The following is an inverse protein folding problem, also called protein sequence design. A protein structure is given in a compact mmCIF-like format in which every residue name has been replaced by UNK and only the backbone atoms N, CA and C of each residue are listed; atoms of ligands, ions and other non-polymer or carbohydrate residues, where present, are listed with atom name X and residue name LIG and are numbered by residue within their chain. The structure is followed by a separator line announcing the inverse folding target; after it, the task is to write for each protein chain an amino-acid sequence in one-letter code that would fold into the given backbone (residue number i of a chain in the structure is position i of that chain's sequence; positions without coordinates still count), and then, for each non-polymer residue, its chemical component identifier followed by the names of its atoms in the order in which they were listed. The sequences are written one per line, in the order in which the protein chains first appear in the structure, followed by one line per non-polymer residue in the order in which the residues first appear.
data_IF_797866775688
#
_entry.id   IF_797866775688
#
_cell.length_a   1.000
_cell.length_b   1.000
_cell.length_c   1.000
_cell.angle_alpha   90.00
_cell.angle_beta   90.00
_cell.angle_gamma   90.00
#
_symmetry.space_group_name_H-M   'P 1'
#
loop_
_entity.id
_entity.type
_entity.pdbx_description
1 polymer ?
#
# COMPACT_ATOMS: atom_id res chain seq x y z
N UNK A 1 28.80 -61.47 -13.00
CA UNK A 1 28.55 -60.25 -13.96
C UNK A 1 27.16 -59.72 -13.48
N UNK A 2 27.07 -58.09 -13.23
CA UNK A 2 27.12 -57.17 -13.38
C UNK A 2 26.70 -55.91 -13.12
N UNK A 3 28.09 -55.06 -12.17
CA UNK A 3 27.92 -53.58 -11.32
C UNK A 3 26.61 -52.92 -11.65
N UNK A 4 25.97 -52.56 -10.62
CA UNK A 4 25.67 -50.44 -10.08
C UNK A 4 25.32 -49.81 -10.81
N UNK A 5 24.09 -49.25 -10.52
CA UNK A 5 23.75 -47.83 -11.00
C UNK A 5 23.57 -47.19 -10.03
N UNK A 6 24.09 -46.76 -9.26
CA UNK A 6 24.17 -45.36 -7.87
C UNK A 6 23.41 -43.99 -9.08
N UNK A 7 21.93 -44.05 -7.86
CA UNK A 7 21.37 -42.84 -8.79
C UNK A 7 22.12 -41.65 -8.22
N UNK A 8 22.70 -40.58 -8.28
CA UNK A 8 22.74 -39.46 -7.74
C UNK A 8 21.50 -38.69 -7.82
N UNK A 9 21.01 -38.26 -6.64
CA UNK A 9 19.97 -37.31 -6.50
C UNK A 9 21.02 -35.86 -6.90
N UNK A 10 20.52 -35.34 -8.29
CA UNK A 10 21.25 -34.31 -8.86
C UNK A 10 20.22 -33.25 -8.44
N UNK A 11 20.05 -32.88 -7.04
CA UNK A 11 18.94 -31.82 -6.65
C UNK A 11 19.92 -30.50 -7.26
N UNK A 12 18.82 -30.54 -8.37
CA UNK A 12 18.82 -29.21 -9.23
C UNK A 12 18.36 -28.26 -8.72
N UNK A 13 19.32 -27.29 -7.89
CA UNK A 13 18.99 -26.13 -7.54
C UNK A 13 18.32 -25.01 -8.67
N UNK A 14 17.29 -25.29 -9.10
CA UNK A 14 16.50 -24.26 -9.91
C UNK A 14 16.53 -22.90 -9.09
N UNK A 15 17.60 -22.11 -9.58
CA UNK A 15 16.64 -20.73 -9.02
C UNK A 15 15.15 -20.18 -9.01
N UNK A 16 14.64 -20.64 -7.98
CA UNK A 16 12.91 -20.18 -7.61
C UNK A 16 13.70 -18.70 -8.26
N UNK A 17 12.97 -18.37 -9.30
CA UNK A 17 12.75 -17.22 -10.10
C UNK A 17 11.83 -16.62 -9.35
N UNK A 18 12.42 -15.44 -8.30
CA UNK A 18 11.66 -14.88 -7.16
C UNK A 18 10.56 -13.97 -7.59
N UNK A 19 9.86 -14.08 -8.47
CA UNK A 19 9.21 -13.54 -9.72
C UNK A 19 7.55 -13.66 -9.12
N UNK A 20 7.78 -12.72 -7.87
CA UNK A 20 6.20 -12.02 -7.40
C UNK A 20 5.23 -11.74 -9.02
N UNK A 21 3.66 -12.52 -8.66
CA UNK A 21 3.03 -12.24 -9.62
C UNK A 21 2.44 -10.64 -10.04
N UNK A 22 3.23 -10.00 -9.67
CA UNK A 22 2.31 -8.63 -9.91
C UNK A 22 3.19 -7.64 -10.99
N UNK A 23 2.53 -7.30 -12.14
CA UNK A 23 2.93 -6.29 -13.28
C UNK A 23 3.11 -4.87 -12.97
N UNK A 24 3.66 -4.86 -11.38
CA UNK A 24 3.78 -3.55 -11.30
C UNK A 24 5.68 -2.91 -11.87
N UNK A 25 5.93 -1.37 -12.38
CA UNK A 25 6.72 -1.07 -12.83
C UNK A 25 7.87 -1.45 -11.84
N UNK A 26 7.84 -1.10 -10.19
CA UNK A 26 8.66 -1.15 -9.37
C UNK A 26 9.77 -2.38 -9.38
N UNK A 27 9.24 -3.57 -9.88
CA UNK A 27 10.05 -4.94 -9.92
C UNK A 27 11.31 -4.47 -11.42
N UNK A 28 11.14 -3.66 -12.45
CA UNK A 28 11.95 -3.71 -12.82
C UNK A 28 13.10 -3.11 -12.62
N UNK A 29 13.02 -2.09 -11.20
CA UNK A 29 14.43 -1.71 -10.50
C UNK A 29 14.38 -2.46 -9.48
N UNK A 30 13.72 -3.54 -9.27
CA UNK A 30 14.27 -4.09 -7.79
C UNK A 30 14.43 -5.74 -7.93
N UNK A 31 14.86 -6.23 -6.81
CA UNK A 31 14.77 -7.47 -6.68
C UNK A 31 14.98 -7.84 -5.31
N UNK A 32 14.14 -8.67 -5.45
CA UNK A 32 14.12 -9.59 -3.88
C UNK A 32 15.40 -10.33 -3.22
N UNK A 33 15.90 -9.55 -2.26
CA UNK A 33 17.05 -10.23 -1.62
C UNK A 33 17.21 -11.38 -0.64
N UNK A 34 15.85 -11.85 -0.31
CA UNK A 34 15.75 -13.50 0.29
C UNK A 34 14.19 -13.68 -0.43
N UNK A 35 14.05 -14.71 -1.00
CA UNK A 35 12.56 -15.28 -1.09
C UNK A 35 11.86 -15.49 0.14
N UNK A 36 12.07 -15.79 1.28
CA UNK A 36 11.54 -15.86 2.67
C UNK A 36 11.11 -14.53 3.15
N UNK A 37 11.83 -13.48 2.67
CA UNK A 37 11.80 -11.90 3.03
C UNK A 37 11.06 -11.07 1.74
N UNK A 38 9.87 -10.99 1.40
CA UNK A 38 8.94 -10.47 0.11
C UNK A 38 9.00 -8.78 0.88
N UNK A 39 9.37 -8.38 1.87
CA UNK A 39 10.16 -6.82 2.65
C UNK A 39 11.32 -6.08 2.26
N UNK A 40 12.50 -7.63 2.00
CA UNK A 40 13.73 -6.90 1.10
C UNK A 40 13.89 -7.02 -0.04
N UNK A 41 13.99 -5.47 -0.13
CA UNK A 41 14.52 -5.39 -2.06
C UNK A 41 15.59 -4.54 -2.43
N UNK A 42 16.09 -4.95 -3.04
CA UNK A 42 17.50 -4.69 -3.45
C UNK A 42 17.19 -3.73 -5.17
N UNK A 43 17.38 -2.59 -4.73
CA UNK A 43 17.48 -1.98 -5.61
C UNK A 43 18.69 -2.16 -6.92
N UNK A 44 17.96 -2.39 -8.31
CA UNK A 44 19.35 -2.67 -8.76
C UNK A 44 20.26 -1.41 -9.39
N UNK A 45 19.85 -0.68 -9.54
CA UNK A 45 20.06 0.91 -10.30
C UNK A 45 21.64 1.01 -8.74
N UNK A 46 21.29 1.33 -7.80
CA UNK A 46 21.86 1.98 -6.83
C UNK A 46 22.76 0.20 -5.71
N UNK A 47 22.03 -0.77 -5.56
CA UNK A 47 22.18 -1.84 -5.10
C UNK A 47 21.77 -1.50 -3.61
N UNK A 48 21.39 -0.32 -3.22
CA UNK A 48 20.66 -0.33 -1.98
C UNK A 48 19.78 -0.75 -1.50
N UNK A 49 19.70 -1.90 -0.16
CA UNK A 49 18.72 -2.80 -0.01
C UNK A 49 17.31 -1.63 1.00
N UNK A 50 16.21 -1.68 0.57
CA UNK A 50 14.86 -1.18 0.74
C UNK A 50 14.25 -2.23 1.55
N UNK A 51 14.25 -1.56 2.83
CA UNK A 51 12.83 -2.39 3.85
C UNK A 51 11.74 -1.67 4.02
N UNK A 52 10.68 -2.86 3.14
CA UNK A 52 9.19 -2.55 3.20
C UNK A 52 8.52 -2.61 2.13
N UNK A 53 9.09 -3.67 1.19
CA UNK A 53 8.62 -4.19 -0.15
C UNK A 53 8.16 -2.87 -1.52
N UNK A 54 7.65 -3.40 -2.29
CA UNK A 54 7.62 -2.58 -3.47
C UNK A 54 7.25 -0.83 -3.11
N UNK A 55 6.46 -0.57 -2.62
CA UNK A 55 6.30 0.68 -2.67
C UNK A 55 7.26 1.71 -2.49
N UNK A 56 8.35 1.45 -0.96
CA UNK A 56 9.55 2.19 -0.64
C UNK A 56 10.49 2.32 -1.81
N UNK A 57 11.18 0.96 -2.41
CA UNK A 57 11.53 0.90 -3.66
C UNK A 57 11.05 2.09 -4.97
N UNK A 58 9.98 2.24 -5.05
CA UNK A 58 9.19 3.26 -5.79
C UNK A 58 9.89 4.55 -5.57
N UNK A 59 9.58 5.09 -4.15
CA UNK A 59 10.12 6.32 -3.41
C UNK A 59 11.43 6.34 -3.69
N UNK A 60 12.31 5.80 -3.25
CA UNK A 60 13.77 5.50 -3.56
C UNK A 60 14.36 6.14 -5.06
N UNK A 61 13.28 5.37 -5.76
CA UNK A 61 13.93 5.61 -7.33
C UNK A 61 13.09 7.12 -7.85
N UNK A 62 11.92 7.15 -7.62
CA UNK A 62 11.49 8.49 -7.44
C UNK A 62 12.21 9.68 -7.13
N UNK A 63 12.98 9.79 -6.22
CA UNK A 63 13.61 10.48 -5.52
C UNK A 63 13.43 11.20 -4.57
N UNK A 64 11.88 11.19 -3.68
CA UNK A 64 10.57 11.42 -3.02
C UNK A 64 11.36 11.53 -1.59
N UNK A 65 12.34 12.52 -1.23
CA UNK A 65 13.00 12.70 0.56
C UNK A 65 11.47 12.54 1.34
N UNK A 66 11.93 11.61 2.36
CA UNK A 66 11.34 11.62 3.51
C UNK A 66 11.38 10.21 4.23
N UNK A 67 10.38 9.16 3.70
CA UNK A 67 10.44 8.02 3.88
C UNK A 67 11.74 7.28 3.89
N UNK A 68 12.23 7.18 2.80
CA UNK A 68 13.99 6.31 2.24
C UNK A 68 14.53 7.42 1.51
N UNK A 69 15.83 6.77 1.35
CA UNK A 69 16.51 7.91 0.81
C UNK A 69 16.33 7.74 -0.43
N UNK A 70 16.83 8.64 -1.47
CA UNK A 70 16.60 9.14 -2.56
C UNK A 70 18.14 8.13 -3.28
N UNK A 71 17.56 7.17 -4.75
CA UNK A 71 18.67 6.88 -5.06
C UNK A 71 19.26 8.03 -6.09
N UNK A 72 21.10 7.77 -6.15
CA UNK A 72 21.73 8.27 -6.42
C UNK A 72 22.19 8.30 -7.76
N UNK A 73 21.73 7.05 -8.78
CA UNK A 73 21.82 6.66 -9.69
C UNK A 73 20.45 6.81 -10.90
N UNK A 74 19.12 6.64 -10.43
CA UNK A 74 18.11 6.63 -11.14
C UNK A 74 18.46 7.92 -11.90
N UNK A 75 18.06 7.76 -13.24
CA UNK A 75 17.83 8.56 -14.19
C UNK A 75 16.45 9.47 -14.22
N UNK A 76 16.45 10.81 -15.19
CA UNK A 76 15.17 11.55 -14.54
C UNK A 76 14.09 10.96 -15.04
N UNK A 77 14.25 10.19 -16.80
CA UNK A 77 13.39 8.82 -16.65
C UNK A 77 12.65 8.17 -15.75
N UNK A 78 13.33 7.50 -15.18
CA UNK A 78 13.17 6.69 -13.93
C UNK A 78 12.43 6.74 -12.64
N UNK A 79 12.84 8.09 -12.54
CA UNK A 79 12.49 9.02 -11.57
C UNK A 79 10.79 9.32 -11.82
N UNK A 80 10.53 9.54 -13.22
CA UNK A 80 9.33 10.00 -13.97
C UNK A 80 8.37 8.96 -14.04
N UNK A 81 8.64 7.84 -14.26
CA UNK A 81 7.84 6.33 -14.53
C UNK A 81 7.09 5.90 -12.59
N UNK A 82 8.47 6.59 -11.82
CA UNK A 82 7.81 5.78 -10.23
C UNK A 82 7.19 6.42 -9.67
N UNK A 83 7.43 8.21 -10.20
CA UNK A 83 6.53 9.05 -9.35
C UNK A 83 4.80 8.88 -9.93
N UNK A 84 4.74 8.71 -11.28
CA UNK A 84 3.85 8.18 -11.33
C UNK A 84 2.91 7.00 -11.27
N UNK A 85 3.67 6.19 -11.28
CA UNK A 85 2.74 4.95 -10.48
C UNK A 85 2.76 5.12 -9.38
N UNK A 86 3.42 5.98 -8.26
CA UNK A 86 2.94 6.44 -6.83
C UNK A 86 1.55 6.87 -6.99
N UNK A 87 1.71 7.65 -7.85
CA UNK A 87 0.73 9.24 -7.91
C UNK A 87 -0.62 8.33 -8.54
N UNK A 88 -0.85 7.93 -9.38
CA UNK A 88 -2.02 6.82 -9.92
C UNK A 88 -2.40 6.27 -9.00
N UNK A 89 -1.50 5.58 -8.29
CA UNK A 89 -1.98 4.48 -6.49
C UNK A 89 -2.66 5.30 -6.15
N UNK A 90 -2.09 6.65 -5.62
CA UNK A 90 -2.76 7.42 -4.68
C UNK A 90 -4.08 7.91 -5.07
N UNK A 91 -4.57 8.33 -6.57
CA UNK A 91 -5.81 8.45 -7.04
C UNK A 91 -6.84 8.18 -6.92
N UNK A 92 -6.33 6.19 -7.38
CA UNK A 92 -7.64 4.82 -7.39
C UNK A 92 -7.64 4.91 -5.54
N UNK A 93 -6.92 4.95 -4.94
CA UNK A 93 -7.27 5.24 -3.30
C UNK A 93 -8.15 6.10 -2.81
N UNK A 94 -8.27 7.02 -3.14
CA UNK A 94 -9.08 8.37 -3.04
C UNK A 94 -10.09 8.50 -3.98
N UNK A 95 -10.32 7.69 -5.28
CA UNK A 95 -11.08 7.42 -6.01
C UNK A 95 -12.23 6.22 -5.31
N UNK A 96 -11.55 5.42 -4.76
CA UNK A 96 -12.39 4.47 -3.65
C UNK A 96 -12.84 4.56 -2.79
N UNK A 97 -12.52 5.89 -1.65
CA UNK A 97 -12.91 6.11 -0.46
C UNK A 97 -13.92 6.76 -0.84
N UNK A 98 -13.92 7.64 -1.92
CA UNK A 98 -14.78 8.73 -2.20
C UNK A 98 -16.42 7.99 -2.37
N UNK A 99 -16.16 6.83 -3.60
CA UNK A 99 -17.10 6.58 -3.72
C UNK A 99 -17.89 5.52 -2.53
N UNK A 100 -16.92 4.73 -1.48
CA UNK A 100 -17.20 3.92 -0.23
C UNK A 100 -18.28 5.20 0.28
N UNK A 101 -17.45 6.50 0.27
CA UNK A 101 -18.30 7.81 1.51
C UNK A 101 -19.57 7.92 0.60
N UNK A 102 -20.04 8.47 -0.66
CA UNK A 102 -20.85 8.28 -1.39
C UNK A 102 -22.15 7.27 -1.33
N UNK A 103 -21.59 5.91 -1.31
CA UNK A 103 -22.46 4.88 -0.41
C UNK A 103 -22.72 4.83 0.42
N UNK A 104 -21.91 5.48 1.85
CA UNK A 104 -22.42 5.79 3.07
C UNK A 104 -23.21 6.81 3.25
N UNK A 105 -23.17 7.59 2.71
CA UNK A 105 -24.16 9.26 2.64
C UNK A 105 -25.48 9.03 1.53
N UNK A 106 -25.59 7.92 1.13
CA UNK A 106 -27.28 7.11 0.49
C UNK A 106 -27.74 5.89 1.13
N UNK A 107 -27.08 5.57 2.57
CA UNK A 107 -27.51 4.67 3.12
C UNK A 107 -28.96 5.47 4.61
N UNK A 108 -28.11 7.03 4.40
CA UNK A 108 -28.90 7.20 5.50
C UNK A 108 -30.51 8.33 5.30
N UNK A 109 -30.79 7.43 4.39
CA UNK A 109 -32.33 7.66 3.99
C UNK A 109 -33.17 6.25 4.60
N UNK A 110 -33.53 6.33 6.03
CA UNK A 110 -35.23 6.30 5.83
C UNK A 110 -35.39 6.06 8.11
N UNK A 111 -36.02 7.06 8.20
CA UNK A 111 -36.48 6.91 9.72
C UNK A 111 -36.04 7.74 10.42
N UNK A 112 -36.86 9.02 10.88
CA UNK A 112 -38.47 8.62 10.61
C UNK A 112 -39.21 10.49 10.45
N UNK A 113 -40.52 10.38 9.86
CA UNK A 113 -41.91 11.82 9.73
C UNK A 113 -41.72 12.19 11.29
N UNK A 114 -41.80 13.38 10.98
CA UNK A 114 -42.48 14.18 12.00
C UNK A 114 -44.11 13.77 12.75
N UNK A 115 -44.32 13.81 14.10
CA UNK A 115 -45.34 13.77 14.65
C UNK A 115 -45.31 14.48 15.43
N UNK A 116 -45.61 15.94 15.65
CA UNK A 116 -46.05 17.14 16.55
C UNK A 116 -46.45 16.81 17.79
N UNK A 117 -46.17 16.29 18.94
CA UNK A 117 -47.04 17.11 20.21
C UNK A 117 -46.17 17.11 21.15
N UNK A 118 -45.94 18.25 21.93
CA UNK A 118 -45.76 18.77 23.18
C UNK A 118 -44.50 18.31 24.08
N UNK A 119 -43.32 19.18 24.05
CA UNK A 119 -43.12 19.64 25.77
C UNK A 119 -41.72 20.06 25.95
N UNK A 120 -41.17 20.85 26.54
CA UNK A 120 -39.64 21.19 26.39
C UNK A 120 -38.87 20.58 27.81
N UNK A 121 -38.27 19.65 28.13
CA UNK A 121 -37.53 19.29 29.24
C UNK A 121 -36.75 20.51 29.40
N UNK A 122 -35.89 21.12 28.34
CA UNK A 122 -34.65 21.69 28.63
C UNK A 122 -34.30 23.33 29.14
N UNK A 123 -35.58 23.42 29.39
CA UNK A 123 -35.91 25.16 30.26
C UNK A 123 -35.83 25.17 31.93
N UNK A 124 -36.14 23.53 31.87
CA UNK A 124 -36.48 23.36 33.70
C UNK A 124 -34.96 23.70 33.97
N UNK A 125 -33.80 22.82 33.13
CA UNK A 125 -32.30 22.75 33.98
C UNK A 125 -32.00 24.46 33.91
N UNK A 126 -31.91 25.28 33.13
CA UNK A 126 -31.42 26.92 33.22
C UNK A 126 -32.25 27.93 34.51
N UNK A 127 -33.87 27.72 34.56
CA UNK A 127 -34.66 28.74 35.16
C UNK A 127 -34.18 27.69 36.67
N UNK A 128 -34.34 26.64 37.21
CA UNK A 128 -33.80 25.94 38.56
C UNK A 128 -32.51 26.37 39.29
N UNK A 129 -31.45 27.21 38.30
CA UNK A 129 -30.15 27.58 39.16
C UNK A 129 -29.95 29.02 38.81
N UNK A 130 -30.87 29.97 38.37
CA UNK A 130 -30.91 31.21 38.33
C UNK A 130 -31.75 31.78 39.82
N UNK A 131 -32.12 30.83 40.74
CA UNK A 131 -32.66 31.16 42.24
C UNK A 131 -31.87 30.44 42.97
N UNK A 132 -30.97 31.02 43.53
CA UNK A 132 -30.20 30.86 45.13
C UNK A 132 -29.34 32.41 45.08
#
# INVERSE_FOLDING_TARGET
MSSAASNPSSSTSKPMSLKRNSDDIGWDYGVLVNPNNLNLIKCKLCGQEVSAGIYRLKLHIAGIRGQVKPCRKSSEEDKEKCKKAIDDSKKDKKARYAEQQEVRDAVDLVGAPDADEDTTAAEVYRSTRSTM
#
